data_IF_525902662177
#
_entry.id   IF_525902662177
#
_cell.length_a   1.000
_cell.length_b   1.000
_cell.length_c   1.000
_cell.angle_alpha   90.00
_cell.angle_beta   90.00
_cell.angle_gamma   90.00
#
_symmetry.space_group_name_H-M   'P 1'
#
loop_
_entity.id
_entity.type
_entity.pdbx_description
1 polymer ?
#
# COMPACT_ATOMS: atom_id res chain seq x y z
N UNK A 1 -23.06 -7.82 -23.43
CA UNK A 1 -22.70 -7.73 -22.65
C UNK A 1 -23.45 -8.65 -21.30
N UNK A 2 -22.25 -9.45 -20.45
CA UNK A 2 -22.73 -10.36 -19.76
C UNK A 2 -23.64 -9.80 -19.06
N UNK A 3 -25.15 -10.40 -18.84
CA UNK A 3 -25.51 -9.93 -17.33
C UNK A 3 -25.17 -11.28 -15.65
N UNK A 4 -25.85 -9.91 -14.77
CA UNK A 4 -25.13 -10.19 -13.33
C UNK A 4 -25.40 -12.21 -13.68
N UNK A 5 -26.58 -12.25 -14.51
CA UNK A 5 -26.92 -13.57 -13.96
C UNK A 5 -26.41 -14.50 -14.72
N UNK A 6 -25.41 -14.28 -15.87
CA UNK A 6 -24.52 -15.02 -16.61
C UNK A 6 -23.41 -15.42 -15.79
N UNK A 7 -22.93 -14.10 -15.38
CA UNK A 7 -21.65 -14.02 -14.54
C UNK A 7 -22.06 -14.77 -13.27
N UNK A 8 -23.01 -14.93 -12.41
CA UNK A 8 -23.43 -15.44 -11.27
C UNK A 8 -23.43 -17.25 -11.78
N UNK A 9 -23.93 -17.87 -13.09
CA UNK A 9 -23.74 -19.26 -13.50
C UNK A 9 -22.20 -19.59 -13.67
N UNK A 10 -21.68 -19.03 -14.38
CA UNK A 10 -19.99 -18.80 -14.54
C UNK A 10 -19.46 -19.40 -13.05
N UNK A 11 -19.77 -18.39 -12.32
CA UNK A 11 -18.94 -18.71 -10.55
C UNK A 11 -19.70 -20.04 -10.47
N UNK A 12 -20.66 -20.44 -10.31
CA UNK A 12 -21.32 -21.29 -9.78
C UNK A 12 -20.99 -23.05 -10.33
N UNK A 13 -20.25 -22.15 -11.73
CA UNK A 13 -19.59 -23.77 -11.87
C UNK A 13 -17.95 -23.77 -12.21
N UNK A 14 -17.90 -22.82 -10.83
CA UNK A 14 -15.91 -22.88 -10.91
C UNK A 14 -15.83 -24.14 -9.38
N UNK A 15 -14.92 -24.48 -9.61
CA UNK A 15 -14.52 -25.87 -7.77
C UNK A 15 -14.55 -24.57 -7.02
N UNK A 16 -14.97 -25.54 -5.41
CA UNK A 16 -14.97 -24.35 -4.42
C UNK A 16 -13.99 -23.80 -4.10
N UNK A 17 -12.69 -24.42 -4.58
CA UNK A 17 -11.28 -23.48 -4.05
C UNK A 17 -11.48 -22.40 -5.31
N UNK A 18 -11.61 -22.52 -6.13
CA UNK A 18 -11.75 -21.23 -7.56
C UNK A 18 -12.43 -20.45 -6.59
N UNK A 19 -13.68 -20.62 -6.30
CA UNK A 19 -14.78 -19.62 -5.76
C UNK A 19 -14.39 -18.99 -4.44
N UNK A 20 -13.54 -19.53 -3.86
CA UNK A 20 -12.95 -18.87 -2.54
C UNK A 20 -11.88 -18.07 -2.78
N UNK A 21 -10.83 -18.52 -4.09
CA UNK A 21 -10.00 -17.45 -4.36
C UNK A 21 -10.57 -16.17 -5.20
N UNK A 22 -11.45 -16.46 -6.33
CA UNK A 22 -12.50 -15.05 -6.70
C UNK A 22 -12.90 -14.71 -6.03
N UNK A 23 -13.44 -15.13 -4.52
CA UNK A 23 -13.93 -13.73 -3.48
C UNK A 23 -13.39 -13.33 -2.73
N UNK A 24 -11.94 -13.60 -2.58
CA UNK A 24 -11.16 -12.77 -1.64
C UNK A 24 -10.63 -11.61 -2.84
N UNK A 25 -10.47 -12.03 -4.35
CA UNK A 25 -9.55 -11.10 -5.21
C UNK A 25 -10.95 -9.69 -5.66
N UNK A 26 -12.00 -10.43 -5.31
CA UNK A 26 -13.43 -9.38 -5.15
C UNK A 26 -13.40 -8.79 -4.43
N UNK A 27 -13.33 -9.03 -3.07
CA UNK A 27 -13.34 -8.44 -2.03
C UNK A 27 -12.10 -7.25 -2.29
N UNK A 28 -10.96 -7.85 -2.26
CA UNK A 28 -10.11 -6.66 -2.21
C UNK A 28 -9.75 -5.82 -3.34
N UNK A 29 -10.45 -6.22 -4.42
CA UNK A 29 -10.59 -5.21 -5.30
C UNK A 29 -12.07 -4.28 -4.60
N UNK A 30 -12.94 -4.46 -4.03
CA UNK A 30 -14.02 -3.93 -3.92
C UNK A 30 -13.63 -3.26 -2.98
N UNK A 31 -12.56 -3.71 -1.67
CA UNK A 31 -11.92 -2.93 -0.84
C UNK A 31 -11.05 -1.80 -1.15
N UNK A 32 -10.39 -1.92 -2.31
CA UNK A 32 -9.68 -0.76 -2.71
C UNK A 32 -10.29 0.24 -3.28
N UNK A 33 -11.60 -0.05 -4.17
CA UNK A 33 -12.42 1.00 -4.93
C UNK A 33 -13.28 1.91 -3.68
N UNK A 34 -13.69 1.08 -2.48
CA UNK A 34 -14.32 1.95 -1.24
C UNK A 34 -13.02 2.93 -0.62
N UNK A 35 -11.95 2.34 -0.50
CA UNK A 35 -10.87 3.40 0.11
C UNK A 35 -10.40 4.15 -1.10
N UNK A 36 -11.09 5.34 -0.63
CA UNK A 36 -10.98 6.33 -1.62
C UNK A 36 -9.51 6.85 -0.38
N UNK A 37 -8.13 6.60 -1.20
CA UNK A 37 -7.02 7.36 -0.06
C UNK A 37 -7.16 8.90 -0.34
N UNK A 38 -7.46 9.60 0.79
CA UNK A 38 -6.92 10.69 0.74
C UNK A 38 -5.24 11.07 0.45
N UNK A 39 -5.25 12.07 -0.68
CA UNK A 39 -4.56 12.57 -0.93
C UNK A 39 -3.37 12.37 -0.27
N UNK A 40 -2.46 11.78 -0.15
CA UNK A 40 -2.00 11.86 1.10
C UNK A 40 -0.74 13.30 0.78
N UNK A 41 -0.72 14.19 1.72
CA UNK A 41 0.30 15.36 2.01
C UNK A 41 1.69 14.32 2.27
N UNK A 42 2.94 14.73 1.64
CA UNK A 42 4.14 14.52 1.91
C UNK A 42 4.31 15.02 3.77
N UNK A 43 3.10 16.40 3.73
CA UNK A 43 3.53 16.96 5.79
C UNK A 43 3.14 16.10 6.42
N UNK A 44 2.46 14.67 6.04
CA UNK A 44 2.26 14.15 7.06
C UNK A 44 3.33 13.36 7.61
N UNK A 45 4.35 13.67 7.10
CA UNK A 45 5.46 13.07 7.68
C UNK A 45 6.70 13.81 8.25
N UNK A 46 6.07 15.53 8.19
CA UNK A 46 6.51 16.39 8.91
C UNK A 46 6.57 15.94 10.58
N UNK A 47 8.03 16.19 11.38
CA UNK A 47 8.68 16.11 12.50
C UNK A 47 8.26 14.37 13.05
N UNK A 48 7.74 13.08 12.47
CA UNK A 48 7.85 12.04 12.93
C UNK A 48 9.34 11.50 12.90
N UNK A 49 10.40 12.15 12.59
CA UNK A 49 11.93 11.60 13.15
C UNK A 49 12.58 12.83 14.02
N UNK A 50 11.97 13.73 15.10
CA UNK A 50 12.25 14.67 15.54
C UNK A 50 12.84 14.08 16.66
N UNK A 51 12.40 13.01 17.25
CA UNK A 51 12.72 12.16 18.53
C UNK A 51 14.28 11.71 18.64
N UNK A 52 14.37 10.87 17.03
CA UNK A 52 15.23 10.20 16.59
C UNK A 52 16.87 11.11 15.88
N UNK A 53 16.61 12.24 15.80
CA UNK A 53 17.29 13.20 15.32
C UNK A 53 17.93 14.61 16.36
N UNK A 54 17.31 13.94 17.85
CA UNK A 54 17.64 14.73 18.88
C UNK A 54 18.89 15.06 19.35
N UNK A 55 19.66 15.68 19.53
CA UNK A 55 20.99 16.34 19.83
C UNK A 55 22.03 15.72 18.88
N UNK A 56 21.66 15.28 17.61
CA UNK A 56 22.37 15.32 16.20
C UNK A 56 22.50 16.30 15.47
N UNK A 57 23.80 16.68 15.30
CA UNK A 57 24.16 17.90 14.22
C UNK A 57 23.98 16.99 13.07
N UNK A 58 22.88 17.97 12.18
CA UNK A 58 22.45 17.29 10.56
C UNK A 58 23.29 17.22 9.83
N UNK A 59 24.24 18.72 10.02
CA UNK A 59 25.84 18.73 8.97
C UNK A 59 26.42 18.12 8.94
N UNK A 60 26.69 17.15 10.63
CA UNK A 60 27.80 16.37 10.98
C UNK A 60 27.53 14.77 10.53
N UNK A 61 26.17 14.58 10.39
CA UNK A 61 25.57 13.62 10.33
C UNK A 61 25.58 13.42 8.69
N UNK A 62 25.68 14.11 8.20
CA UNK A 62 25.75 14.46 6.20
C UNK A 62 27.35 14.32 5.91
N UNK A 63 27.76 14.98 6.58
CA UNK A 63 29.39 14.27 6.69
C UNK A 63 29.66 13.30 6.61
N UNK A 64 29.56 12.78 7.71
CA UNK A 64 30.07 10.88 7.70
C UNK A 64 29.91 10.00 6.78
N UNK A 65 27.71 9.95 5.92
CA UNK A 65 27.26 9.96 5.57
C UNK A 65 28.19 9.86 3.98
N UNK A 66 28.37 11.32 3.74
CA UNK A 66 29.26 11.47 2.29
C UNK A 66 30.52 11.51 2.82
N UNK A 67 31.10 10.93 3.72
CA UNK A 67 32.70 10.15 3.73
C UNK A 67 32.75 8.40 3.77
N UNK A 68 31.62 8.23 4.43
CA UNK A 68 31.39 6.83 3.77
C UNK A 68 31.28 6.19 2.54
N UNK A 69 30.76 7.02 2.12
CA UNK A 69 30.65 7.12 0.32
C UNK A 69 31.56 6.39 -0.70
N UNK A 70 32.86 8.15 0.06
CA UNK A 70 33.86 7.69 -0.47
C UNK A 70 34.74 6.41 -0.07
N UNK A 71 34.72 5.69 -0.69
CA UNK A 71 35.40 4.61 -0.54
C UNK A 71 37.06 4.54 -0.20
#
# INVERSE_FOLDING_TARGET
MATYQDIRRQVENLTPDEQLRLLEELAAMVRHRIIIKPKRSIMELEGLGKETWQGLDAQEYVNQERASWNG
#
